data_IF_493648872605
#
_entry.id   IF_493648872605
#
_cell.length_a   1.000
_cell.length_b   1.000
_cell.length_c   1.000
_cell.angle_alpha   90.00
_cell.angle_beta   90.00
_cell.angle_gamma   90.00
#
_symmetry.space_group_name_H-M   'P 1'
#
loop_
_entity.id
_entity.type
_entity.pdbx_description
1 polymer ?
#
# COMPACT_ATOMS: atom_id res chain seq x y z
N UNK A 1 -25.44 -21.40 -8.27
CA UNK A 1 -25.94 -22.06 -6.90
C UNK A 1 -24.52 -22.75 -6.28
N UNK A 2 -23.83 -23.27 -6.69
CA UNK A 2 -22.75 -24.06 -5.99
C UNK A 2 -21.79 -23.25 -5.07
N UNK A 3 -21.62 -21.77 -5.27
CA UNK A 3 -20.74 -20.70 -5.14
C UNK A 3 -20.95 -20.53 -3.80
N UNK A 4 -22.61 -20.50 -3.85
CA UNK A 4 -23.77 -19.55 -2.42
C UNK A 4 -23.60 -21.13 -1.89
N UNK A 5 -23.50 -22.29 -1.87
CA UNK A 5 -23.38 -23.10 -0.90
C UNK A 5 -22.17 -23.64 -0.57
N UNK A 6 -21.16 -23.59 -1.25
CA UNK A 6 -19.53 -23.13 -0.60
C UNK A 6 -19.58 -21.69 0.46
N UNK A 7 -20.05 -20.84 0.06
CA UNK A 7 -19.73 -19.61 1.13
C UNK A 7 -20.77 -19.98 2.43
N UNK A 8 -21.78 -20.43 2.25
CA UNK A 8 -22.80 -20.75 3.52
C UNK A 8 -21.79 -21.82 4.39
N UNK A 9 -21.52 -23.11 3.35
CA UNK A 9 -20.76 -23.94 4.48
C UNK A 9 -19.59 -23.17 5.11
N UNK A 10 -18.92 -22.69 4.18
CA UNK A 10 -17.86 -22.02 5.22
C UNK A 10 -17.86 -20.68 6.23
N UNK A 11 -18.86 -19.90 6.10
CA UNK A 11 -19.40 -18.86 6.93
C UNK A 11 -19.94 -19.20 8.02
N UNK A 12 -21.27 -20.68 7.89
CA UNK A 12 -22.19 -20.75 8.46
C UNK A 12 -23.70 -19.81 8.61
N UNK A 13 -23.52 -18.61 7.82
CA UNK A 13 -24.23 -17.54 7.51
C UNK A 13 -25.09 -17.52 5.76
N UNK A 14 -26.45 -17.62 5.72
CA UNK A 14 -26.64 -17.20 4.36
C UNK A 14 -26.38 -15.71 4.22
N UNK A 15 -26.04 -16.00 2.61
CA UNK A 15 -25.47 -14.86 1.87
C UNK A 15 -26.69 -13.80 1.51
N UNK A 16 -26.52 -12.66 1.87
CA UNK A 16 -27.54 -11.70 1.39
C UNK A 16 -27.14 -11.70 0.02
N UNK A 17 -28.59 -11.33 -0.90
CA UNK A 17 -28.85 -11.38 -2.11
C UNK A 17 -30.30 -10.08 -2.62
N UNK A 18 -30.14 -9.56 -1.66
CA UNK A 18 -31.40 -8.56 -1.88
C UNK A 18 -30.72 -7.07 -2.71
N UNK A 19 -29.35 -7.16 -3.35
CA UNK A 19 -28.77 -6.30 -4.87
C UNK A 19 -28.83 -7.31 -5.79
N UNK A 20 -28.71 -6.72 -7.10
CA UNK A 20 -28.39 -7.56 -8.06
C UNK A 20 -27.08 -7.38 -8.28
N UNK A 21 -26.12 -8.62 -8.30
CA UNK A 21 -24.43 -8.96 -8.69
C UNK A 21 -23.92 -8.39 -9.78
N UNK A 22 -24.64 -8.10 -10.48
CA UNK A 22 -24.73 -7.78 -11.68
C UNK A 22 -24.45 -5.68 -11.73
N UNK A 23 -25.22 -5.18 -10.87
CA UNK A 23 -25.35 -4.33 -10.83
C UNK A 23 -25.24 -2.94 -9.49
N UNK A 24 -24.74 -4.22 -8.23
CA UNK A 24 -24.13 -3.38 -7.15
C UNK A 24 -22.50 -2.62 -7.00
N UNK A 25 -21.92 -2.59 -7.67
CA UNK A 25 -20.97 -2.14 -7.66
C UNK A 25 -21.00 -1.05 -8.54
N UNK A 26 -21.56 -0.69 -9.46
CA UNK A 26 -21.78 0.74 -10.46
C UNK A 26 -22.81 1.45 -9.64
N UNK A 27 -23.90 0.58 -8.60
CA UNK A 27 -24.63 1.91 -7.58
C UNK A 27 -24.12 2.09 -6.34
N UNK A 28 -22.87 1.11 -5.51
CA UNK A 28 -22.32 1.72 -5.01
C UNK A 28 -21.39 2.93 -5.37
N UNK A 29 -20.78 2.71 -6.19
CA UNK A 29 -19.69 3.70 -6.85
C UNK A 29 -20.77 5.27 -6.90
N UNK A 30 -21.64 5.22 -8.04
CA UNK A 30 -22.41 6.33 -7.40
C UNK A 30 -23.09 6.58 -6.50
N UNK A 31 -23.41 6.09 -5.27
CA UNK A 31 -23.69 6.84 -4.15
C UNK A 31 -21.88 7.38 -3.38
N UNK A 32 -20.80 6.91 -3.82
CA UNK A 32 -19.54 7.21 -3.10
C UNK A 32 -19.31 9.01 -3.89
N UNK A 33 -19.69 8.65 -5.29
CA UNK A 33 -19.92 9.98 -5.87
C UNK A 33 -20.68 10.54 -5.36
N UNK A 34 -21.68 10.66 -4.75
CA UNK A 34 -22.56 11.29 -4.11
C UNK A 34 -22.57 12.08 -2.95
N UNK A 35 -21.95 11.17 -2.22
CA UNK A 35 -21.18 11.78 -0.97
C UNK A 35 -19.62 12.53 -0.89
N UNK A 36 -19.31 12.35 -2.20
CA UNK A 36 -17.84 13.13 -2.28
C UNK A 36 -18.32 14.68 -3.36
N UNK A 37 -20.18 14.59 -3.71
CA UNK A 37 -20.33 15.88 -4.56
C UNK A 37 -21.48 16.74 -3.15
N UNK A 38 -21.05 15.99 -1.94
CA UNK A 38 -22.09 16.59 -0.93
C UNK A 38 -23.60 16.32 -0.71
N UNK A 39 -24.20 15.62 -2.12
CA UNK A 39 -25.63 15.06 -2.03
C UNK A 39 -26.02 14.59 -0.61
N UNK A 40 -25.08 13.51 -0.40
CA UNK A 40 -25.30 12.46 0.74
C UNK A 40 -24.48 12.40 1.55
N UNK A 41 -25.18 12.93 2.97
CA UNK A 41 -24.34 13.27 4.20
C UNK A 41 -24.18 11.82 4.88
N UNK A 42 -23.81 12.10 5.76
CA UNK A 42 -23.12 10.97 7.31
C UNK A 42 -23.19 9.59 6.82
N UNK A 43 -21.78 9.48 5.83
CA UNK A 43 -21.64 8.48 5.47
C UNK A 43 -20.07 8.63 5.29
N UNK A 44 -19.32 7.42 6.55
CA UNK A 44 -18.04 7.90 6.56
C UNK A 44 -17.38 6.17 6.16
N UNK A 45 -16.75 6.53 5.19
CA UNK A 45 -15.78 5.20 4.66
C UNK A 45 -14.50 5.36 4.61
N UNK A 46 -14.16 4.25 5.87
CA UNK A 46 -12.90 3.81 6.20
C UNK A 46 -12.10 2.79 5.00
N UNK A 47 -11.15 3.06 3.84
CA UNK A 47 -10.90 1.67 3.40
C UNK A 47 -9.42 1.78 3.53
N UNK A 48 -8.90 0.77 2.84
CA UNK A 48 -7.17 0.21 3.91
C UNK A 48 -6.66 -0.77 2.67
N UNK A 49 -5.78 -0.12 2.94
CA UNK A 49 -4.37 -0.46 2.26
C UNK A 49 -4.39 -2.65 1.78
N UNK A 50 -4.70 -2.95 0.35
CA UNK A 50 -4.86 -4.29 0.37
C UNK A 50 -3.52 -5.06 0.76
N UNK A 51 -2.24 -4.59 0.88
CA UNK A 51 -0.91 -5.33 0.59
C UNK A 51 -0.21 -3.91 1.58
N UNK A 52 1.16 -4.45 2.28
CA UNK A 52 2.09 -3.62 2.90
C UNK A 52 2.90 -2.76 1.36
N UNK A 53 3.50 -1.76 1.76
CA UNK A 53 3.94 -1.16 1.29
C UNK A 53 5.26 -0.46 1.38
N UNK A 54 6.51 -0.55 0.99
CA UNK A 54 7.82 0.03 1.41
C UNK A 54 8.91 -0.05 0.40
N UNK A 55 9.96 -0.17 0.73
CA UNK A 55 11.30 -0.20 0.04
C UNK A 55 12.28 -1.15 0.11
N UNK A 56 12.78 -1.34 -0.80
CA UNK A 56 14.26 -2.45 -0.56
C UNK A 56 15.23 -1.99 0.08
N UNK A 57 15.72 -2.61 1.19
CA UNK A 57 16.81 -1.91 1.55
C UNK A 57 18.72 -3.05 1.71
N UNK A 58 19.80 -2.69 1.99
CA UNK A 58 20.93 -3.63 1.85
C UNK A 58 20.39 -5.29 2.45
N UNK A 59 20.74 -5.98 1.39
CA UNK A 59 21.06 -7.28 1.69
C UNK A 59 19.56 -8.05 0.35
N UNK A 60 18.97 -7.02 -0.13
CA UNK A 60 17.75 -7.17 -0.94
C UNK A 60 16.61 -7.78 0.24
N UNK A 61 16.08 -7.14 1.19
CA UNK A 61 15.45 -6.80 2.03
C UNK A 61 13.94 -5.87 2.08
N UNK A 62 12.71 -6.22 2.31
CA UNK A 62 11.92 -5.56 1.83
C UNK A 62 11.74 -4.82 3.46
N UNK A 63 11.77 -3.68 3.69
CA UNK A 63 11.76 -3.01 4.43
C UNK A 63 10.37 -2.10 4.23
N UNK A 64 9.25 -2.47 5.09
CA UNK A 64 7.61 -2.05 5.33
C UNK A 64 7.57 -1.19 6.09
N UNK A 65 6.86 -0.07 5.45
CA UNK A 65 6.54 1.41 5.80
C UNK A 65 5.54 1.68 6.25
N UNK A 66 4.76 1.03 5.33
CA UNK A 66 3.13 1.01 5.45
C UNK A 66 2.69 -0.31 5.62
N UNK A 67 1.95 -0.98 6.37
CA UNK A 67 1.36 -2.37 6.30
C UNK A 67 -0.11 -2.22 6.12
N UNK A 68 0.01 -3.42 5.71
CA UNK A 68 -1.43 -4.74 4.77
C UNK A 68 -2.61 -3.69 5.92
N UNK A 69 -3.58 -3.72 5.38
CA UNK A 69 -4.57 -3.12 6.23
C UNK A 69 -4.66 -2.21 6.78
N UNK A 70 -3.79 -1.27 6.51
CA UNK A 70 -3.57 0.17 7.32
C UNK A 70 -4.86 0.92 6.55
N UNK A 71 -5.49 1.85 6.96
CA UNK A 71 -6.56 3.07 7.07
C UNK A 71 -6.06 3.93 6.24
N UNK A 72 -6.61 3.89 5.28
CA UNK A 72 -6.00 5.50 4.36
C UNK A 72 -7.29 6.39 4.62
N UNK A 73 -6.64 7.01 4.03
CA UNK A 73 -5.26 8.33 4.30
C UNK A 73 -4.19 8.44 5.32
N UNK A 74 -2.93 7.84 5.00
CA UNK A 74 -1.89 7.91 5.87
C UNK A 74 -0.85 8.13 5.58
N UNK A 75 0.14 8.48 6.13
CA UNK A 75 1.38 9.25 5.95
C UNK A 75 2.81 8.59 6.66
N UNK A 76 3.27 7.86 6.10
CA UNK A 76 4.31 7.30 7.23
C UNK A 76 5.76 7.90 6.57
N UNK A 77 6.85 8.02 7.22
CA UNK A 77 8.36 8.54 6.82
C UNK A 77 9.16 7.69 7.80
N UNK A 78 10.37 7.60 6.79
CA UNK A 78 11.33 6.93 7.78
C UNK A 78 12.80 7.48 6.92
N UNK A 79 13.91 7.41 7.72
CA UNK A 79 15.01 7.93 7.22
C UNK A 79 15.94 6.79 7.31
N UNK A 80 16.55 6.88 6.21
CA UNK A 80 17.62 5.89 5.39
C UNK A 80 19.38 6.76 5.14
N UNK A 81 19.77 5.75 5.01
CA UNK A 81 21.19 6.02 5.04
C UNK A 81 21.85 5.46 3.64
N UNK A 82 23.41 5.89 3.42
CA UNK A 82 23.87 5.19 2.23
C UNK A 82 24.51 3.52 2.89
N UNK A 83 24.70 2.96 1.74
CA UNK A 83 25.65 1.30 2.19
C UNK A 83 26.89 1.72 1.77
N UNK A 84 27.33 2.68 1.27
CA UNK A 84 28.57 2.44 1.06
C UNK A 84 29.33 4.33 1.19
N UNK A 85 30.66 3.81 1.74
CA UNK A 85 31.48 5.13 1.75
C UNK A 85 31.52 5.86 0.37
N UNK A 86 31.43 7.36 0.62
CA UNK A 86 31.80 7.98 -0.80
C UNK A 86 30.09 7.98 -1.42
N UNK A 87 29.44 7.31 -1.41
CA UNK A 87 28.26 6.58 -2.16
C UNK A 87 26.88 8.31 -2.27
N UNK A 88 27.32 8.83 -3.72
CA UNK A 88 26.76 9.71 -4.36
C UNK A 88 25.30 9.99 -4.84
N UNK A 89 24.68 8.69 -4.95
CA UNK A 89 23.28 7.89 -5.02
C UNK A 89 22.76 7.15 -4.66
N UNK A 90 21.80 7.34 -3.99
CA UNK A 90 20.58 6.01 -3.30
C UNK A 90 19.54 5.54 -4.49
N UNK A 91 19.45 4.49 -4.85
CA UNK A 91 18.49 3.95 -5.80
C UNK A 91 17.16 3.14 -4.93
N UNK A 92 16.37 4.29 -4.90
CA UNK A 92 15.05 3.84 -4.10
C UNK A 92 13.98 2.73 -4.97
N UNK A 93 14.16 1.18 -4.49
CA UNK A 93 13.09 0.72 -4.78
C UNK A 93 12.19 0.37 -4.44
N UNK A 94 11.00 1.12 -4.87
CA UNK A 94 9.49 0.79 -4.35
C UNK A 94 8.72 -0.58 -4.30
N UNK A 95 8.40 -1.13 -3.43
CA UNK A 95 7.50 -2.46 -3.64
C UNK A 95 6.36 -2.55 -2.55
N UNK A 96 5.43 -3.53 -3.47
CA UNK A 96 4.25 -3.78 -2.32
C UNK A 96 4.15 -5.14 -2.51
N UNK A 97 3.95 -5.59 -0.81
CA UNK A 97 3.74 -7.56 -1.10
C UNK A 97 4.08 -7.47 0.44
N UNK A 98 3.81 -8.94 0.82
CA UNK A 98 4.30 -9.78 2.45
C UNK A 98 5.68 -10.54 2.32
N UNK A 99 6.04 -10.13 1.73
CA UNK A 99 7.55 -11.44 1.51
C UNK A 99 8.44 -10.69 2.06
N UNK A 100 9.35 -11.39 2.44
CA UNK A 100 10.46 -10.27 3.57
C UNK A 100 11.93 -10.14 2.45
N UNK A 101 11.99 -10.89 1.21
CA UNK A 101 13.19 -10.43 0.23
C UNK A 101 12.22 -9.66 -1.06
N UNK A 102 12.74 -8.57 -1.23
CA UNK A 102 12.65 -7.96 -2.10
C UNK A 102 12.31 -8.48 -3.47
N UNK A 103 12.92 -9.09 -4.07
CA UNK A 103 12.79 -10.09 -5.08
C UNK A 103 11.39 -10.96 -5.71
N UNK A 104 11.04 -11.08 -3.99
CA UNK A 104 9.55 -12.07 -4.05
C UNK A 104 8.47 -11.21 -4.05
N UNK A 105 8.57 -9.85 -3.71
CA UNK A 105 7.48 -8.79 -3.50
C UNK A 105 7.25 -7.58 -5.15
N UNK A 106 5.86 -7.48 -5.49
CA UNK A 106 5.62 -6.53 -6.65
C UNK A 106 6.55 -5.49 -6.77
N UNK A 107 7.76 -5.12 -7.79
CA UNK A 107 8.09 -3.60 -8.05
C UNK A 107 6.89 -2.86 -8.59
N UNK A 108 6.77 -1.62 -7.59
CA UNK A 108 6.00 -0.81 -8.17
C UNK A 108 6.58 0.23 -8.75
N UNK A 109 7.63 0.98 -8.49
CA UNK A 109 8.92 1.77 -9.22
C UNK A 109 10.10 2.16 -8.81
N UNK A 110 11.16 2.20 -9.22
CA UNK A 110 12.48 2.82 -8.82
C UNK A 110 12.75 4.34 -9.38
N UNK A 111 13.66 4.84 -8.60
CA UNK A 111 13.78 6.24 -8.32
C UNK A 111 15.05 6.30 -7.81
N UNK A 112 15.73 6.94 -8.43
CA UNK A 112 17.68 7.38 -8.12
C UNK A 112 17.29 8.96 -7.42
N UNK A 113 17.89 8.88 -6.05
CA UNK A 113 18.13 10.58 -5.71
C UNK A 113 19.79 10.60 -5.69
N UNK A 114 20.41 11.31 -6.76
CA UNK A 114 21.41 11.43 -7.44
C UNK A 114 22.20 13.11 -6.31
N UNK A 115 23.19 13.35 -6.37
CA UNK A 115 23.87 14.26 -5.71
C UNK A 115 23.78 14.53 -4.68
N UNK A 116 24.31 13.01 -3.70
CA UNK A 116 24.81 13.19 -2.40
C UNK A 116 25.99 13.61 -1.86
N UNK A 117 26.29 14.55 -0.94
CA UNK A 117 27.65 14.91 -0.87
C UNK A 117 28.47 13.62 -0.38
N UNK A 118 29.84 13.33 -0.83
CA UNK A 118 30.64 12.05 -0.66
C UNK A 118 30.94 12.68 1.55
N UNK A 119 30.26 11.13 2.06
CA UNK A 119 30.51 10.88 3.17
C UNK A 119 30.91 9.42 3.64
N UNK A 120 30.86 9.11 4.71
CA UNK A 120 31.04 8.14 5.25
C UNK A 120 29.70 7.48 5.50
N UNK A 121 29.76 6.07 5.05
CA UNK A 121 28.60 5.14 4.82
C UNK A 121 27.38 5.83 6.64
N UNK A 122 26.33 5.37 6.44
CA UNK A 122 25.68 5.93 7.56
C UNK A 122 25.02 7.47 7.89
N UNK A 123 25.94 8.18 7.36
CA UNK A 123 26.26 9.81 7.55
C UNK A 123 24.97 10.60 6.92
N UNK A 124 24.78 10.23 5.56
CA UNK A 124 23.69 11.09 4.97
C UNK A 124 22.42 10.73 5.40
N UNK A 125 21.73 11.27 5.65
CA UNK A 125 20.17 11.02 6.14
C UNK A 125 19.29 11.61 5.41
N UNK A 126 18.37 10.71 4.15
CA UNK A 126 17.86 10.32 3.06
C UNK A 126 16.03 10.19 3.87
N UNK A 127 15.35 10.66 4.26
CA UNK A 127 13.62 10.94 4.64
C UNK A 127 13.36 10.25 3.97
N UNK A 128 12.45 9.14 3.70
CA UNK A 128 11.34 8.84 2.71
C UNK A 128 10.19 8.75 3.28
N UNK A 129 9.28 9.36 2.57
CA UNK A 129 8.21 9.61 2.90
C UNK A 129 6.90 8.97 1.77
N UNK A 130 6.27 8.08 2.31
CA UNK A 130 4.83 7.57 2.04
C UNK A 130 3.80 8.45 2.02
N UNK A 131 2.79 8.73 1.24
CA UNK A 131 1.56 9.83 1.69
C UNK A 131 0.21 8.65 0.63
N UNK A 132 -0.51 8.01 1.19
CA UNK A 132 -1.43 7.68 0.46
C UNK A 132 -3.00 8.28 1.15
#
# INVERSE_FOLDING_TARGET
PAVQDAVKSFLGKDPFKGINPDECVAIGAAIQAGVLGGDVKDIVLLDVTPLSLGIETLGSVFNKLIERNTTIPVKKSQIYSTAANNQTSVEIHVLQGEREMARDNKTLGRFVLDGIPPAMRGIPQIEVTFDI
#
